data_IF_385146444081
#
_entry.id   IF_385146444081
#
_cell.length_a   1.000
_cell.length_b   1.000
_cell.length_c   1.000
_cell.angle_alpha   90.00
_cell.angle_beta   90.00
_cell.angle_gamma   90.00
#
_symmetry.space_group_name_H-M   'P 1'
#
loop_
_entity.id
_entity.type
_entity.pdbx_description
1 polymer ?
#
# COMPACT_ATOMS: atom_id res chain seq x y z
N UNK A 1 19.37 14.78 -0.86
CA UNK A 1 19.46 14.74 -0.55
C UNK A 1 18.74 14.93 -0.11
N UNK A 2 18.12 14.64 -0.53
CA UNK A 2 17.93 15.10 -0.40
C UNK A 2 16.98 15.46 -0.17
N UNK A 3 16.52 15.56 0.41
CA UNK A 3 15.42 15.50 -0.01
C UNK A 3 14.98 15.69 0.67
N UNK A 4 14.15 15.81 1.93
CA UNK A 4 13.83 15.98 2.23
C UNK A 4 13.23 16.28 2.96
N UNK A 5 13.45 17.14 2.88
CA UNK A 5 13.11 18.11 3.69
C UNK A 5 12.26 18.94 4.01
N UNK A 6 11.83 19.57 4.45
CA UNK A 6 10.87 19.98 4.40
C UNK A 6 10.63 21.06 3.65
N UNK A 7 10.63 21.77 3.91
CA UNK A 7 9.55 22.79 2.94
C UNK A 7 9.56 21.72 1.71
N UNK A 8 10.09 21.73 2.04
CA UNK A 8 9.99 21.18 0.74
C UNK A 8 9.37 20.04 0.26
N UNK A 9 8.32 20.63 0.67
CA UNK A 9 7.22 19.77 0.03
C UNK A 9 6.96 19.98 -1.49
N UNK A 10 7.20 20.75 -2.40
CA UNK A 10 7.91 20.78 -3.51
C UNK A 10 8.86 20.12 -4.17
N UNK A 11 9.89 20.35 -3.39
CA UNK A 11 11.03 19.50 -3.46
C UNK A 11 10.84 18.19 -3.71
N UNK A 12 9.72 17.71 -2.14
CA UNK A 12 9.70 16.33 -2.15
C UNK A 12 9.08 15.81 -3.17
N UNK A 13 8.06 16.20 -4.00
CA UNK A 13 7.19 15.67 -5.10
C UNK A 13 7.86 16.13 -6.29
N UNK A 14 8.89 16.57 -6.78
CA UNK A 14 9.71 16.41 -8.01
C UNK A 14 10.60 15.75 -7.71
N UNK A 15 11.04 15.53 -6.24
CA UNK A 15 12.27 13.95 -6.51
C UNK A 15 11.32 12.96 -6.51
N UNK A 16 9.82 12.49 -5.35
CA UNK A 16 9.42 11.60 -5.37
C UNK A 16 8.75 11.44 -7.28
N UNK A 17 8.27 12.31 -7.87
CA UNK A 17 8.14 11.95 -9.29
C UNK A 17 9.08 10.92 -10.39
N UNK A 18 10.57 11.30 -10.03
CA UNK A 18 11.59 10.65 -10.83
C UNK A 18 11.95 9.10 -10.52
N UNK A 19 11.50 8.97 -8.94
CA UNK A 19 12.17 7.65 -7.96
C UNK A 19 11.21 6.66 -8.09
N UNK A 20 11.86 5.04 -8.58
CA UNK A 20 11.20 3.98 -8.47
C UNK A 20 10.45 3.81 -6.99
N UNK A 21 9.69 2.91 -6.91
CA UNK A 21 9.44 2.14 -5.28
C UNK A 21 10.74 1.33 -5.72
N UNK A 22 11.33 1.15 -4.30
CA UNK A 22 12.14 -0.24 -4.46
C UNK A 22 12.09 -1.35 -3.56
N UNK A 23 12.57 -2.51 -4.28
CA UNK A 23 11.39 -3.59 -3.99
C UNK A 23 12.98 -4.65 -3.26
N UNK A 24 13.16 -5.07 -1.83
CA UNK A 24 14.48 -5.42 -1.82
C UNK A 24 13.96 -7.05 -1.13
N UNK A 25 14.54 -7.61 -1.54
CA UNK A 25 14.21 -9.42 -0.78
C UNK A 25 15.14 -10.37 -1.78
N UNK A 26 14.01 -11.36 -1.47
CA UNK A 26 14.96 -12.76 -1.90
C UNK A 26 14.10 -12.55 -3.72
N UNK A 27 14.26 -13.28 -5.16
CA UNK A 27 14.13 -13.38 -6.07
C UNK A 27 12.60 -13.60 -6.10
N UNK A 28 12.03 -14.56 -5.47
CA UNK A 28 10.93 -14.63 -5.36
C UNK A 28 10.30 -13.98 -4.44
N UNK A 29 10.45 -13.11 -3.56
CA UNK A 29 9.59 -12.15 -2.70
C UNK A 29 9.70 -11.16 -3.85
N UNK A 30 10.27 -10.69 -4.75
CA UNK A 30 10.31 -9.58 -5.25
C UNK A 30 9.72 -10.13 -6.58
N UNK A 31 9.43 -10.65 -7.07
CA UNK A 31 8.41 -11.41 -8.07
C UNK A 31 6.90 -11.34 -7.64
N UNK A 32 6.91 -11.76 -6.25
CA UNK A 32 5.46 -11.65 -6.12
C UNK A 32 5.05 -10.12 -5.74
N UNK A 33 6.06 -8.92 -5.23
CA UNK A 33 5.53 -7.85 -5.19
C UNK A 33 5.40 -7.24 -6.20
N UNK A 34 5.96 -7.46 -7.51
CA UNK A 34 5.89 -6.99 -8.66
C UNK A 34 4.58 -6.96 -9.17
N UNK A 35 4.10 -8.16 -9.11
CA UNK A 35 2.70 -9.26 -9.63
C UNK A 35 2.03 -7.76 -8.78
N UNK A 36 2.10 -7.75 -7.24
CA UNK A 36 1.03 -7.02 -6.50
C UNK A 36 0.87 -5.39 -6.99
N UNK A 37 2.14 -5.30 -7.62
CA UNK A 37 2.18 -3.23 -8.49
C UNK A 37 1.86 -3.74 -9.13
N UNK A 38 1.30 -4.64 -10.34
CA UNK A 38 0.86 -4.44 -11.24
C UNK A 38 -0.55 -4.33 -11.35
N UNK A 39 -0.76 -5.16 -10.12
CA UNK A 39 -2.92 -4.61 -9.63
C UNK A 39 -2.68 -3.55 -9.58
N UNK A 40 -1.80 -2.65 -8.57
CA UNK A 40 -1.69 -1.13 -8.13
C UNK A 40 -1.24 -0.50 -9.41
N UNK A 41 -1.05 -0.88 -10.22
CA UNK A 41 -1.17 0.12 -11.64
C UNK A 41 -2.46 0.05 -12.12
N UNK A 42 -2.90 -1.16 -12.19
CA UNK A 42 -4.39 -1.52 -13.41
C UNK A 42 -5.40 -0.52 -12.14
N UNK A 43 -5.55 -0.47 -10.72
CA UNK A 43 -6.24 0.59 -10.24
C UNK A 43 -6.32 2.05 -10.12
N UNK A 44 -4.54 2.32 -10.69
CA UNK A 44 -4.38 3.56 -10.74
C UNK A 44 -3.59 4.44 -9.91
N UNK A 45 -3.40 3.34 -8.52
CA UNK A 45 -2.90 4.38 -7.56
C UNK A 45 -1.52 4.42 -7.63
N UNK A 46 -0.95 3.38 -8.26
CA UNK A 46 0.86 3.55 -8.14
C UNK A 46 1.48 4.84 -8.21
N UNK A 47 1.20 6.24 -8.68
CA UNK A 47 1.96 7.24 -8.62
C UNK A 47 1.19 7.57 -6.81
N UNK A 48 0.03 7.22 -6.33
CA UNK A 48 -0.02 7.41 -4.59
C UNK A 48 0.88 6.67 -3.81
N UNK A 49 0.93 5.42 -4.58
CA UNK A 49 2.02 4.37 -3.69
C UNK A 49 3.19 4.76 -3.47
N UNK A 50 3.95 5.28 -4.65
CA UNK A 50 5.41 5.46 -4.53
C UNK A 50 5.35 6.89 -4.12
N UNK A 51 4.61 8.04 -4.09
CA UNK A 51 4.75 9.12 -3.49
C UNK A 51 4.93 8.68 -1.82
N UNK A 52 4.17 7.82 -1.67
CA UNK A 52 4.26 7.83 0.51
C UNK A 52 5.58 6.83 0.83
N UNK A 53 5.49 5.82 0.05
CA UNK A 53 6.34 4.26 0.45
C UNK A 53 8.09 4.40 -0.72
N UNK A 54 8.72 4.20 -0.03
CA UNK A 54 10.13 4.18 -0.75
C UNK A 54 10.05 2.82 -1.13
N UNK A 55 10.22 2.03 -0.17
CA UNK A 55 10.49 0.30 -0.45
C UNK A 55 9.82 -0.22 0.08
N UNK A 56 9.27 -1.70 0.01
CA UNK A 56 9.23 -2.68 0.28
C UNK A 56 10.42 -3.73 0.48
N UNK A 57 10.41 -4.19 1.93
CA UNK A 57 11.20 -5.23 1.87
C UNK A 57 10.82 -6.03 2.81
N UNK A 58 11.73 -7.20 2.20
CA UNK A 58 11.37 -8.64 2.86
C UNK A 58 11.92 -8.87 4.48
N UNK A 59 11.58 -9.35 5.25
CA UNK A 59 11.51 -9.61 6.53
C UNK A 59 11.03 -10.96 6.96
N UNK A 60 12.12 -11.45 8.35
CA UNK A 60 11.74 -12.63 8.51
C UNK A 60 10.65 -12.71 9.41
N UNK A 61 9.56 -12.14 9.83
CA UNK A 61 8.86 -11.63 11.23
C UNK A 61 7.90 -11.25 10.44
N UNK A 62 7.25 -10.68 11.76
CA UNK A 62 5.46 -10.01 11.77
C UNK A 62 6.11 -8.94 10.48
N UNK A 63 5.22 -8.69 9.35
CA UNK A 63 5.00 -7.53 8.44
C UNK A 63 4.60 -6.26 9.05
N UNK A 64 5.36 -5.10 8.47
CA UNK A 64 5.07 -3.75 9.45
C UNK A 64 5.64 -2.79 8.85
N UNK A 65 5.08 -1.90 8.95
CA UNK A 65 4.63 -0.29 8.34
C UNK A 65 5.68 0.43 9.21
N UNK A 66 7.32 1.07 8.78
CA UNK A 66 7.77 1.63 9.26
C UNK A 66 7.39 3.41 8.80
N UNK A 67 7.06 3.83 9.90
CA UNK A 67 6.63 5.28 9.39
C UNK A 67 8.07 5.85 8.61
N UNK A 68 8.57 6.21 9.97
CA UNK A 68 9.81 6.97 9.62
C UNK A 68 10.75 7.30 8.32
N UNK A 69 10.84 5.69 7.98
CA UNK A 69 11.84 4.95 6.85
C UNK A 69 10.39 4.99 5.26
N UNK A 70 9.42 5.33 5.52
CA UNK A 70 8.42 5.41 4.20
C UNK A 70 8.60 3.65 4.06
N UNK A 71 8.98 2.40 4.56
CA UNK A 71 9.18 1.45 4.45
C UNK A 71 8.39 0.39 5.00
N UNK A 72 7.37 -0.33 3.90
CA UNK A 72 6.64 -1.56 4.22
C UNK A 72 8.05 -2.81 4.47
N UNK A 73 7.99 -3.36 5.60
CA UNK A 73 8.69 -5.05 5.68
C UNK A 73 7.80 -5.71 5.74
N UNK A 74 7.92 -6.57 5.18
CA UNK A 74 6.64 -8.05 4.49
C UNK A 74 7.32 -8.95 4.47
N UNK A 75 6.59 -9.45 5.02
CA UNK A 75 6.91 -11.05 5.57
C UNK A 75 5.96 -12.01 4.25
N UNK A 76 7.24 -12.62 3.97
CA UNK A 76 6.69 -13.42 2.16
C UNK A 76 5.73 -14.18 1.92
N UNK A 77 5.00 -14.28 3.22
CA UNK A 77 3.72 -14.62 3.53
C UNK A 77 2.25 -14.04 3.45
N UNK A 78 2.77 -12.49 3.43
CA UNK A 78 2.07 -10.75 3.18
C UNK A 78 1.90 -11.04 1.79
N UNK A 79 2.71 -11.86 0.98
CA UNK A 79 2.70 -11.41 -0.66
C UNK A 79 2.70 -12.35 -1.50
N UNK A 80 2.12 -13.18 -0.93
CA UNK A 80 1.84 -14.98 -1.56
C UNK A 80 0.34 -14.36 -2.53
N UNK A 81 -0.35 -13.70 -1.73
CA UNK A 81 -2.18 -13.40 -2.53
C UNK A 81 -1.56 -11.96 -3.51
N UNK A 82 -1.48 -11.56 -4.13
CA UNK A 82 -0.83 -10.73 -5.35
C UNK A 82 -2.25 -9.39 -4.90
N UNK A 83 -3.98 -9.66 -5.11
CA UNK A 83 -4.55 -8.81 -4.70
C UNK A 83 -4.65 -8.61 -3.33
N UNK A 84 -4.81 -8.89 -2.37
CA UNK A 84 -4.58 -8.82 -0.97
C UNK A 84 -3.45 -7.97 -0.60
N UNK A 85 -2.11 -8.54 -1.16
CA UNK A 85 -0.47 -7.22 -0.91
C UNK A 85 -1.11 -6.34 -1.49
N UNK A 86 -1.28 -5.44 -2.99
CA UNK A 86 -1.76 -4.51 -3.63
C UNK A 86 -2.59 -4.16 -2.48
N UNK A 87 -3.35 -4.30 -2.09
CA UNK A 87 -4.49 -3.46 -0.87
C UNK A 87 -3.92 -2.90 0.06
N UNK A 88 -2.90 -3.73 0.77
CA UNK A 88 -1.96 -3.56 2.18
C UNK A 88 -1.61 -2.62 1.37
N UNK A 89 -0.91 -2.90 0.26
CA UNK A 89 0.36 -1.32 0.23
C UNK A 89 -0.29 0.07 -0.04
N UNK A 90 -1.63 -0.08 -0.78
CA UNK A 90 -2.46 1.35 -0.45
C UNK A 90 -2.55 1.64 0.85
N UNK A 91 -3.41 0.64 1.47
CA UNK A 91 -3.77 1.23 2.94
C UNK A 91 -2.31 1.87 3.92
N UNK A 92 -1.37 1.16 3.57
CA UNK A 92 0.06 1.45 4.83
C UNK A 92 0.19 2.72 3.58
N UNK A 93 0.51 3.38 2.21
CA UNK A 93 0.49 4.32 2.06
C UNK A 93 -0.26 5.57 2.42
N UNK A 94 -1.88 5.55 2.92
CA UNK A 94 -2.66 6.03 3.37
C UNK A 94 -2.65 6.26 4.26
N UNK A 95 -1.31 5.29 5.70
CA UNK A 95 -1.45 5.85 6.49
C UNK A 95 -0.22 6.80 6.76
N UNK A 96 0.76 6.05 6.11
CA UNK A 96 1.69 7.39 6.13
C UNK A 96 1.45 8.91 5.60
N UNK A 97 0.66 8.94 4.25
CA UNK A 97 0.01 10.02 4.14
C UNK A 97 -0.50 10.98 5.18
N UNK A 98 -1.34 10.43 5.83
CA UNK A 98 -1.91 11.45 6.64
C UNK A 98 -1.29 11.19 8.28
N UNK A 99 -0.26 10.65 8.39
CA UNK A 99 0.81 10.80 9.40
C UNK A 99 1.77 11.99 9.28
N UNK A 100 1.84 12.14 7.76
CA UNK A 100 2.92 13.41 7.62
C UNK A 100 2.27 14.44 7.60
N UNK A 101 1.07 14.17 6.96
CA UNK A 101 0.25 15.33 7.44
C UNK A 101 -0.66 16.32 8.54
N UNK A 102 0.11 15.28 9.32
CA UNK A 102 0.13 16.17 11.16
C UNK A 102 -1.18 16.37 11.38
N UNK A 103 -1.98 14.75 10.90
CA UNK A 103 -3.27 15.02 11.11
C UNK A 103 -3.80 14.41 12.65
N UNK A 104 -3.95 15.22 13.22
CA UNK A 104 -3.85 14.92 14.92
C UNK A 104 -5.60 14.18 15.40
N UNK A 105 -5.34 13.26 14.76
CA UNK A 105 -6.01 11.89 14.97
C UNK A 105 -6.20 10.56 16.17
N UNK A 106 -6.33 10.24 16.58
CA UNK A 106 -5.75 9.25 17.42
C UNK A 106 -5.73 8.23 16.32
N UNK A 107 -4.51 6.73 16.92
CA UNK A 107 -4.32 5.63 16.17
C UNK A 107 -5.50 5.04 15.61
N UNK A 108 -6.19 4.66 16.27
CA UNK A 108 -7.63 3.98 16.11
C UNK A 108 -8.36 4.72 14.61
N UNK A 109 -8.54 6.11 14.54
CA UNK A 109 -8.69 6.27 13.68
C UNK A 109 -7.91 6.44 12.47
N UNK A 110 -6.62 6.38 12.65
CA UNK A 110 -6.04 6.50 11.18
C UNK A 110 -5.97 5.23 10.65
N UNK A 111 -5.64 4.21 11.34
CA UNK A 111 -5.93 2.86 11.30
C UNK A 111 -7.62 2.34 10.39
N UNK A 112 -8.27 2.99 11.14
CA UNK A 112 -10.08 3.09 10.38
C UNK A 112 -9.61 3.62 8.83
N UNK A 113 -9.17 4.73 8.96
CA UNK A 113 -9.00 5.58 7.82
C UNK A 113 -8.47 4.89 6.67
N UNK A 114 -7.33 4.14 7.01
CA UNK A 114 -6.68 3.53 5.97
C UNK A 114 -7.38 2.29 5.66
N UNK A 115 -7.59 1.56 6.50
CA UNK A 115 -8.35 0.82 5.73
C UNK A 115 -9.50 1.05 5.57
N UNK A 116 -10.55 2.08 5.09
CA UNK A 116 -11.49 2.72 3.85
C UNK A 116 -10.58 3.23 2.89
N UNK A 117 -9.34 3.28 3.27
CA UNK A 117 -8.26 3.11 1.44
C UNK A 117 -8.48 1.84 0.70
N UNK A 118 -8.09 1.12 1.80
CA UNK A 118 -8.04 -0.33 1.19
C UNK A 118 -8.96 -1.08 0.59
N UNK A 119 -10.18 -0.79 0.77
CA UNK A 119 -11.54 -1.12 0.57
C UNK A 119 -11.36 -0.34 -0.66
N UNK A 120 -11.43 1.60 -1.01
CA UNK A 120 -11.89 1.52 -1.70
C UNK A 120 -10.40 1.15 -3.13
N UNK A 121 -9.26 0.95 -2.60
CA UNK A 121 -8.65 0.61 -3.93
C UNK A 121 -9.57 -0.83 -4.64
N UNK A 122 -9.64 -2.08 -3.64
CA UNK A 122 -10.51 -3.17 -4.05
C UNK A 122 -11.36 -2.60 -4.58
N UNK A 123 -12.53 -1.75 -4.53
CA UNK A 123 -13.52 -1.64 -5.83
C UNK A 123 -13.10 -0.64 -7.01
N UNK A 124 -11.91 -0.27 -6.80
CA UNK A 124 -11.74 0.17 -7.98
C UNK A 124 -10.66 -0.76 -8.72
N UNK A 125 -9.95 -1.71 -7.97
CA UNK A 125 -9.14 -2.93 -9.01
C UNK A 125 -10.63 -3.61 -9.77
N UNK A 126 -11.72 -4.43 -8.57
CA UNK A 126 -12.38 -4.54 -9.55
C UNK A 126 -13.18 -4.12 -10.91
N UNK A 127 -12.88 -3.11 -10.45
CA UNK A 127 -14.19 -2.10 -11.83
C UNK A 127 -12.75 -2.64 -13.08
N UNK A 128 -11.05 -2.14 -12.93
CA UNK A 128 -10.62 -1.60 -13.76
C UNK A 128 -10.15 -2.99 -14.39
N UNK A 129 -10.01 -3.91 -13.81
CA UNK A 129 -9.32 -5.48 -14.00
C UNK A 129 -10.38 -6.17 -14.87
N UNK A 130 -9.09 -6.64 -16.36
CA UNK A 130 -10.12 -7.57 -17.12
C UNK A 130 -10.13 -8.61 -16.60
N UNK A 131 -9.63 -9.16 -15.68
CA UNK A 131 -9.40 -10.48 -14.89
C UNK A 131 -10.52 -10.84 -14.19
N UNK A 132 -11.17 -12.23 -14.63
CA UNK A 132 -12.32 -12.39 -13.68
C UNK A 132 -12.17 -13.01 -12.22
N UNK A 133 -10.81 -13.41 -12.33
CA UNK A 133 -10.20 -14.05 -11.61
C UNK A 133 -9.82 -13.07 -10.24
N UNK A 134 -9.24 -12.09 -10.64
CA UNK A 134 -8.55 -10.93 -10.20
C UNK A 134 -10.37 -9.82 -9.45
N UNK A 135 -11.36 -10.30 -10.37
CA UNK A 135 -12.45 -9.64 -9.40
C UNK A 135 -13.18 -10.09 -8.61
N UNK A 136 -12.99 -11.52 -8.82
CA UNK A 136 -13.32 -12.50 -7.53
C UNK A 136 -13.04 -12.36 -6.41
N UNK A 137 -11.37 -12.59 -6.45
CA UNK A 137 -10.63 -12.15 -5.38
C UNK A 137 -10.56 -10.47 -4.53
N UNK A 138 -10.99 -9.38 -5.28
CA UNK A 138 -11.73 -8.37 -4.83
C UNK A 138 -12.39 -8.34 -4.16
N UNK A 139 -13.50 -8.92 -4.50
CA UNK A 139 -15.29 -9.22 -4.04
C UNK A 139 -15.03 -10.66 -2.80
N UNK A 140 -14.70 -11.44 -3.06
CA UNK A 140 -14.23 -12.08 -1.81
C UNK A 140 -13.42 -11.47 -0.59
N UNK A 141 -12.46 -10.79 -0.87
CA UNK A 141 -12.11 -9.79 0.13
C UNK A 141 -13.05 -8.62 0.75
N UNK A 142 -13.26 -7.70 0.17
CA UNK A 142 -14.47 -6.51 0.53
C UNK A 142 -15.68 -7.19 1.12
N UNK A 143 -16.10 -8.75 0.72
CA UNK A 143 -16.83 -9.44 1.34
C UNK A 143 -16.88 -9.11 3.05
N UNK A 144 -15.09 -10.45 3.11
CA UNK A 144 -14.85 -10.18 3.94
C UNK A 144 -14.44 -9.66 5.09
N UNK A 145 -14.10 -8.18 5.01
CA UNK A 145 -13.94 -7.30 5.58
C UNK A 145 -15.18 -6.56 6.12
N UNK A 146 -16.03 -6.52 5.51
CA UNK A 146 -17.41 -5.91 5.77
C UNK A 146 -17.93 -6.47 6.80
N UNK A 147 -18.16 -8.39 6.89
CA UNK A 147 -18.26 -8.82 7.70
C UNK A 147 -17.50 -8.61 8.85
N UNK A 148 -16.36 -8.49 8.93
CA UNK A 148 -15.27 -7.77 10.17
C UNK A 148 -15.67 -6.90 10.98
N UNK A 149 -16.11 -6.20 10.54
CA UNK A 149 -16.67 -4.59 10.32
C UNK A 149 -17.82 -4.96 11.22
N UNK A 150 -18.80 -5.52 10.84
CA UNK A 150 -20.23 -5.82 11.36
C UNK A 150 -20.30 -6.19 12.81
N UNK A 151 -19.03 -6.64 13.59
CA UNK A 151 -18.88 -7.62 14.34
C UNK A 151 -18.72 -6.73 15.33
N UNK A 152 -17.76 -5.39 15.02
CA UNK A 152 -17.34 -4.49 16.13
C UNK A 152 -18.55 -3.19 15.93
#
# INVERSE_FOLDING_TARGET
>A
MDDFSVGVEGMSRAACRGRRLRVEGSPDFRARVHEALKLVRVAGYYDFLRTHIKCIREIDGLTQLRVSEATIWANKYAVENPVDAASRFVQEAHYVQMHLEGRQLHEGMLEYLSFEKRIEFLKRLMERSRSQEVKRECERLIRMWDESLLIY
#
